data_IF_532479713380
#
_entry.id   IF_532479713380
#
_cell.length_a   1.000
_cell.length_b   1.000
_cell.length_c   1.000
_cell.angle_alpha   90.00
_cell.angle_beta   90.00
_cell.angle_gamma   90.00
#
_symmetry.space_group_name_H-M   'P 1'
#
loop_
_entity.id
_entity.type
_entity.pdbx_description
1 polymer ?
#
# COMPACT_ATOMS: atom_id res chain seq x y z
N UNK A 1 -79.26 -13.70 32.71
CA UNK A 1 -78.17 -14.75 32.58
C UNK A 1 -77.33 -14.34 31.25
N UNK A 2 -76.65 -13.68 30.70
CA UNK A 2 -76.01 -13.35 29.30
C UNK A 2 -74.24 -13.70 29.99
N UNK A 3 -73.43 -14.31 29.69
CA UNK A 3 -72.53 -14.96 29.39
C UNK A 3 -71.68 -14.36 28.21
N UNK A 4 -71.02 -13.12 28.53
CA UNK A 4 -69.90 -12.35 27.43
C UNK A 4 -68.67 -13.20 27.26
N UNK A 5 -68.33 -13.45 25.80
CA UNK A 5 -67.34 -13.85 25.23
C UNK A 5 -66.47 -13.14 24.86
N UNK A 6 -65.27 -13.11 25.52
CA UNK A 6 -63.97 -12.23 25.47
C UNK A 6 -63.26 -12.87 24.12
N UNK A 7 -63.45 -12.45 22.92
CA UNK A 7 -62.35 -12.53 21.87
C UNK A 7 -60.60 -11.89 22.45
N UNK A 8 -59.64 -12.94 22.66
CA UNK A 8 -58.53 -12.70 22.76
C UNK A 8 -57.87 -12.74 21.10
N UNK A 9 -57.71 -11.55 20.49
CA UNK A 9 -55.90 -11.30 19.69
C UNK A 9 -55.27 -11.09 19.85
N UNK A 10 -54.83 -12.08 19.35
CA UNK A 10 -52.61 -12.09 19.77
C UNK A 10 -52.55 -11.74 18.54
N UNK A 11 -52.00 -10.64 18.68
CA UNK A 11 -50.83 -9.79 17.80
C UNK A 11 -49.59 -10.53 17.87
N UNK A 12 -49.12 -11.50 16.36
CA UNK A 12 -47.57 -11.90 16.14
C UNK A 12 -46.99 -10.38 15.75
N UNK A 13 -46.00 -10.42 16.15
CA UNK A 13 -44.98 -9.10 16.07
C UNK A 13 -44.17 -10.28 15.52
N UNK A 14 -43.76 -9.97 13.47
CA UNK A 14 -43.07 -10.70 12.93
C UNK A 14 -41.50 -9.68 13.04
N UNK A 15 -40.51 -10.76 13.92
CA UNK A 15 -39.82 -10.32 14.24
C UNK A 15 -38.86 -10.05 12.88
N UNK A 16 -39.27 -9.06 12.32
CA UNK A 16 -37.48 -9.16 10.77
C UNK A 16 -36.35 -8.88 11.40
N UNK A 17 -35.62 -9.93 11.36
CA UNK A 17 -33.88 -10.70 11.93
C UNK A 17 -33.73 -9.48 10.40
N UNK A 18 -33.22 -8.90 10.63
CA UNK A 18 -32.20 -7.89 9.24
C UNK A 18 -30.97 -8.66 9.47
N UNK A 19 -30.91 -9.60 8.13
CA UNK A 19 -29.63 -10.25 7.92
C UNK A 19 -28.32 -9.28 7.70
N UNK A 20 -27.50 -8.92 8.71
CA UNK A 20 -26.17 -8.39 8.44
C UNK A 20 -25.79 -8.78 7.68
N UNK A 21 -25.89 -8.18 6.34
CA UNK A 21 -24.91 -8.06 5.20
C UNK A 21 -23.37 -8.46 5.78
N UNK A 22 -22.48 -9.71 5.22
CA UNK A 22 -21.33 -9.76 5.57
C UNK A 22 -20.65 -8.88 4.78
N UNK A 23 -19.70 -8.33 4.86
CA UNK A 23 -18.58 -7.73 4.17
C UNK A 23 -18.21 -8.50 3.40
N UNK A 24 -17.98 -8.45 1.70
CA UNK A 24 -17.75 -9.58 0.46
C UNK A 24 -16.18 -9.44 0.41
N UNK A 25 -15.66 -10.47 1.29
CA UNK A 25 -13.73 -10.07 1.03
C UNK A 25 -14.18 -10.67 -0.25
N UNK A 26 -12.81 -9.69 -1.29
CA UNK A 26 -12.29 -10.06 -2.30
C UNK A 26 -11.19 -10.81 -2.31
N UNK A 27 -10.61 -11.59 -1.42
CA UNK A 27 -9.77 -12.25 -1.31
C UNK A 27 -9.99 -14.00 -1.10
N UNK A 28 -9.78 -14.82 -1.25
CA UNK A 28 -10.02 -16.41 -1.59
C UNK A 28 -9.66 -16.89 -0.31
N UNK A 29 -10.76 -17.09 0.95
CA UNK A 29 -10.60 -17.24 2.40
C UNK A 29 -9.80 -18.77 2.62
N UNK A 30 -9.57 -19.39 1.54
CA UNK A 30 -9.16 -20.96 1.88
C UNK A 30 -7.65 -21.43 1.17
N UNK A 31 -6.96 -19.92 0.55
CA UNK A 31 -5.99 -20.68 0.25
C UNK A 31 -4.58 -20.87 0.94
N UNK A 32 -4.05 -21.54 1.49
CA UNK A 32 -3.24 -22.59 2.25
C UNK A 32 -2.16 -21.80 2.16
N UNK A 33 -1.48 -21.84 0.64
CA UNK A 33 -0.27 -20.85 0.84
C UNK A 33 0.00 -19.37 1.20
N UNK A 34 -1.51 -19.08 1.16
CA UNK A 34 -1.83 -17.66 1.66
C UNK A 34 -1.55 -17.85 3.47
N UNK A 35 -2.44 -18.81 3.90
CA UNK A 35 -2.63 -18.93 4.87
C UNK A 35 -1.05 -19.02 5.95
N UNK A 36 -0.26 -20.04 5.22
CA UNK A 36 1.39 -20.26 5.27
C UNK A 36 2.13 -18.71 5.42
N UNK A 37 1.32 -17.88 4.63
CA UNK A 37 2.07 -16.62 4.85
C UNK A 37 2.20 -15.43 5.56
N UNK A 38 0.74 -15.98 6.23
CA UNK A 38 0.69 -14.89 7.62
C UNK A 38 1.33 -15.16 8.88
N UNK A 39 1.87 -16.11 9.10
CA UNK A 39 2.87 -16.36 10.38
C UNK A 39 4.24 -16.14 9.86
N UNK A 40 4.43 -16.39 8.48
CA UNK A 40 6.17 -16.56 8.02
C UNK A 40 6.37 -15.25 7.95
N UNK A 41 6.50 -13.84 8.43
CA UNK A 41 8.10 -13.37 8.32
C UNK A 41 8.63 -13.40 9.80
N UNK A 42 10.06 -13.61 9.45
CA UNK A 42 10.50 -13.67 10.91
C UNK A 42 11.19 -12.41 11.97
N UNK A 43 10.39 -12.50 13.39
CA UNK A 43 11.17 -11.19 13.93
C UNK A 43 12.43 -11.39 14.05
N UNK A 44 13.36 -12.20 13.97
CA UNK A 44 15.11 -12.45 13.98
C UNK A 44 15.56 -11.76 12.82
N UNK A 45 15.15 -12.26 11.66
CA UNK A 45 15.40 -11.11 10.45
C UNK A 45 15.25 -10.33 10.44
N UNK A 46 13.79 -9.66 10.65
CA UNK A 46 13.35 -8.21 10.93
C UNK A 46 14.70 -7.71 11.91
N UNK A 47 14.62 -8.22 12.87
CA UNK A 47 15.68 -7.53 14.30
C UNK A 47 17.30 -7.22 13.26
N UNK A 48 17.39 -8.76 12.99
CA UNK A 48 19.12 -8.56 12.36
C UNK A 48 19.56 -7.52 11.36
N UNK A 49 18.36 -7.15 10.35
CA UNK A 49 18.37 -6.10 9.45
C UNK A 49 17.93 -4.57 9.57
N UNK A 50 17.52 -4.55 10.47
CA UNK A 50 17.58 -3.22 11.74
C UNK A 50 18.70 -3.23 12.05
N UNK A 51 19.22 -4.14 12.58
CA UNK A 51 20.45 -3.92 13.50
C UNK A 51 21.63 -3.58 12.69
N UNK A 52 21.93 -3.93 11.40
CA UNK A 52 22.53 -4.16 10.47
C UNK A 52 22.66 -2.66 10.00
N UNK A 53 21.39 -1.75 9.29
CA UNK A 53 20.76 -0.51 8.87
C UNK A 53 21.31 0.57 9.73
N UNK A 54 21.42 0.36 11.30
CA UNK A 54 21.27 0.81 12.56
C UNK A 54 23.12 1.26 12.65
N UNK A 55 23.98 0.38 12.62
CA UNK A 55 25.01 -0.12 12.31
C UNK A 55 26.34 0.95 11.50
N UNK A 56 25.42 1.42 10.25
CA UNK A 56 25.69 2.08 9.51
C UNK A 56 25.83 3.57 10.21
N UNK A 57 25.46 4.07 11.38
CA UNK A 57 25.56 5.03 12.17
C UNK A 57 24.58 5.75 11.67
N UNK A 58 25.01 7.05 10.46
CA UNK A 58 23.89 7.71 9.41
C UNK A 58 23.40 7.11 8.55
N UNK A 59 22.48 7.07 7.38
CA UNK A 59 22.25 6.62 6.52
C UNK A 59 21.56 7.56 5.51
N UNK A 60 22.12 9.40 6.09
CA UNK A 60 21.68 10.45 5.57
C UNK A 60 21.97 10.57 3.91
N UNK A 61 21.23 11.30 3.24
CA UNK A 61 21.56 10.78 1.53
C UNK A 61 22.32 11.50 1.14
N UNK A 62 23.01 12.40 1.34
CA UNK A 62 24.65 13.38 1.37
C UNK A 62 25.49 12.84 2.46
N UNK A 63 25.36 11.77 3.23
CA UNK A 63 26.83 11.03 3.91
C UNK A 63 27.45 10.11 3.08
N UNK A 64 28.56 9.59 3.46
CA UNK A 64 29.57 9.31 2.80
C UNK A 64 29.03 7.87 2.04
N UNK A 65 29.41 7.91 0.66
CA UNK A 65 29.21 7.30 -0.14
C UNK A 65 30.28 6.23 -1.00
N UNK A 66 31.63 6.12 -0.13
CA UNK A 66 33.03 5.65 -0.44
C UNK A 66 33.17 4.47 0.59
N UNK A 67 32.61 4.48 1.98
CA UNK A 67 32.93 3.94 2.87
C UNK A 67 32.34 2.46 2.84
N UNK A 68 32.95 1.79 3.51
CA UNK A 68 32.44 -0.04 3.56
C UNK A 68 31.32 -0.46 5.14
N UNK A 69 31.49 0.54 5.58
CA UNK A 69 30.80 0.79 7.41
C UNK A 69 30.05 1.23 7.73
N UNK A 70 30.18 2.61 7.10
CA UNK A 70 29.06 3.96 7.75
C UNK A 70 28.64 4.92 6.47
N UNK A 71 27.62 5.31 6.51
CA UNK A 71 26.97 6.49 5.10
C UNK A 71 25.84 5.49 4.71
N UNK A 72 25.46 5.97 3.29
CA UNK A 72 23.98 5.57 2.75
C UNK A 72 25.29 4.84 1.70
N UNK A 73 26.17 5.42 1.06
CA UNK A 73 26.85 3.89 0.24
C UNK A 73 27.19 2.37 0.93
N UNK A 74 27.59 2.27 2.42
CA UNK A 74 27.58 1.60 2.77
C UNK A 74 26.16 0.39 2.97
N UNK A 75 25.04 1.09 3.35
CA UNK A 75 23.51 0.43 3.13
C UNK A 75 23.38 0.36 1.89
N UNK A 76 23.50 1.02 1.24
CA UNK A 76 23.51 0.24 -0.35
C UNK A 76 23.83 -0.66 -0.96
N UNK A 77 25.01 -0.53 -0.55
CA UNK A 77 26.02 -1.91 -0.99
C UNK A 77 25.49 -2.82 -0.16
N UNK A 78 24.81 -3.34 1.34
CA UNK A 78 24.84 -4.24 2.06
C UNK A 78 23.29 -4.47 1.49
N UNK A 79 22.47 -3.18 1.16
CA UNK A 79 21.00 -4.14 0.85
C UNK A 79 21.15 -4.75 -0.81
N UNK A 80 22.26 -4.28 -1.76
CA UNK A 80 22.30 -4.70 -2.98
C UNK A 80 23.00 -6.42 -2.49
N UNK A 81 23.77 -6.46 -1.83
CA UNK A 81 24.58 -7.82 -1.58
C UNK A 81 23.07 -9.09 -0.48
N UNK A 82 22.65 -8.12 -0.22
CA UNK A 82 21.29 -9.31 0.65
C UNK A 82 20.50 -9.57 -0.10
N UNK A 83 19.44 -8.47 -1.14
CA UNK A 83 19.08 -9.25 -2.22
C UNK A 83 19.64 -10.45 -3.42
N UNK A 84 20.77 -10.07 -3.32
CA UNK A 84 21.87 -10.83 -4.16
C UNK A 84 21.85 -12.32 -3.51
N UNK A 85 22.03 -12.10 -2.56
CA UNK A 85 21.93 -13.46 -1.61
C UNK A 85 20.61 -14.10 -1.67
N UNK A 86 19.27 -13.77 -1.47
CA UNK A 86 18.08 -14.11 -1.66
C UNK A 86 18.11 -14.56 -3.10
N UNK A 87 18.69 -13.97 -4.39
CA UNK A 87 18.39 -14.71 -5.52
C UNK A 87 19.42 -15.81 -5.68
N UNK A 88 20.24 -15.82 -4.89
CA UNK A 88 21.24 -17.07 -5.00
C UNK A 88 20.26 -18.32 -4.59
N UNK A 89 19.97 -17.61 -2.85
CA UNK A 89 19.39 -19.32 -2.90
C UNK A 89 17.68 -19.38 -2.95
N UNK A 90 17.20 -18.52 -4.30
CA UNK A 90 16.19 -19.35 -4.77
C UNK A 90 16.73 -19.84 -6.53
N UNK A 91 18.09 -19.60 -6.97
CA UNK A 91 18.37 -20.63 -8.04
C UNK A 91 18.46 -18.77 -9.43
N UNK A 92 18.46 -17.95 -8.66
CA UNK A 92 18.85 -16.37 -10.03
C UNK A 92 17.37 -16.05 -10.25
N UNK A 93 16.69 -16.41 -9.08
CA UNK A 93 15.00 -15.59 -9.51
C UNK A 93 14.50 -14.29 -9.35
N UNK A 94 15.96 -13.38 -9.45
CA UNK A 94 15.74 -11.95 -9.06
C UNK A 94 16.62 -11.07 -9.63
N UNK A 95 16.46 -10.44 -10.48
CA UNK A 95 17.52 -8.85 -10.70
C UNK A 95 17.59 -8.41 -9.58
N UNK A 96 18.88 -7.89 -9.65
CA UNK A 96 19.03 -6.82 -8.77
C UNK A 96 19.48 -5.55 -9.48
N UNK A 97 18.66 -4.54 -10.00
CA UNK A 97 19.19 -3.28 -10.59
C UNK A 97 19.21 -1.91 -9.47
N UNK A 98 20.14 -0.80 -9.69
CA UNK A 98 20.57 0.27 -9.11
C UNK A 98 20.10 1.12 -10.10
N UNK A 99 19.16 2.01 -10.18
CA UNK A 99 18.34 2.84 -10.80
C UNK A 99 18.70 4.67 -9.79
N UNK A 100 19.44 5.32 -11.24
CA UNK A 100 19.58 6.81 -10.11
C UNK A 100 19.49 7.96 -11.16
N UNK A 101 19.08 9.09 -10.31
CA UNK A 101 19.77 10.41 -10.93
C UNK A 101 20.18 11.37 -10.27
N UNK A 102 20.75 11.98 -10.73
CA UNK A 102 21.24 13.09 -9.72
C UNK A 102 20.20 14.41 -9.64
N UNK A 103 20.19 14.84 -8.51
CA UNK A 103 19.13 16.31 -8.28
C UNK A 103 19.77 17.51 -7.61
N UNK A 104 19.43 18.13 -7.78
CA UNK A 104 19.81 19.91 -6.61
C UNK A 104 18.34 20.37 -6.51
N UNK A 105 18.33 20.44 -5.21
CA UNK A 105 17.46 21.44 -4.95
C UNK A 105 17.64 22.27 -3.30
N UNK A 106 16.47 22.38 -2.05
CA UNK A 106 16.46 23.35 -1.45
C UNK A 106 17.57 22.59 0.13
N UNK A 107 16.73 21.31 -0.07
CA UNK A 107 17.80 20.01 0.93
C UNK A 107 18.80 19.11 0.02
N UNK A 108 19.27 19.47 -1.28
CA UNK A 108 20.36 18.65 -1.64
C UNK A 108 21.10 20.04 -2.74
N UNK A 109 21.73 21.18 -1.77
CA UNK A 109 22.38 22.57 -2.31
C UNK A 109 23.72 22.13 -3.49
N UNK A 110 24.14 21.18 -3.62
CA UNK A 110 25.10 20.68 -4.26
C UNK A 110 24.04 19.19 -5.22
N UNK A 111 24.92 19.05 -6.67
CA UNK A 111 24.72 17.95 -7.28
C UNK A 111 24.77 16.64 -6.91
N UNK A 112 23.39 15.82 -6.43
CA UNK A 112 23.71 14.39 -5.48
C UNK A 112 23.13 13.48 -6.37
N UNK A 113 23.67 12.38 -6.22
CA UNK A 113 23.41 11.38 -6.94
C UNK A 113 22.31 10.45 -5.66
N UNK A 114 21.38 10.21 -6.14
CA UNK A 114 19.90 9.81 -5.43
C UNK A 114 19.53 8.41 -6.18
N UNK A 115 20.30 7.42 -5.81
CA UNK A 115 20.51 5.71 -6.14
C UNK A 115 19.57 5.33 -5.23
N UNK A 116 18.64 4.32 -6.14
CA UNK A 116 17.77 3.44 -5.06
C UNK A 116 18.58 1.57 -5.49
N UNK A 117 17.97 0.62 -4.56
CA UNK A 117 18.35 -0.59 -4.54
C UNK A 117 17.18 -1.25 -4.76
N UNK A 118 17.24 -1.75 -5.84
CA UNK A 118 15.78 -2.46 -6.30
C UNK A 118 15.76 -4.12 -6.93
N UNK A 119 14.94 -4.93 -6.11
CA UNK A 119 15.00 -6.51 -6.49
C UNK A 119 13.69 -6.70 -7.37
N UNK A 120 13.52 -7.35 -8.59
CA UNK A 120 12.93 -7.74 -9.42
C UNK A 120 13.03 -9.14 -9.20
N UNK A 121 11.73 -9.71 -9.27
CA UNK A 121 11.21 -10.89 -9.58
C UNK A 121 10.14 -11.13 -10.67
N UNK A 122 11.07 -11.50 -12.07
CA UNK A 122 9.76 -12.07 -12.80
C UNK A 122 8.94 -12.69 -12.89
N UNK A 123 7.73 -11.83 -13.41
CA UNK A 123 6.18 -13.17 -12.92
C UNK A 123 6.07 -13.60 -15.02
N UNK A 124 5.64 -15.14 -14.75
CA UNK A 124 5.40 -15.83 -15.35
C UNK A 124 4.11 -15.53 -16.25
N UNK A 125 3.36 -14.89 -16.50
CA UNK A 125 2.75 -14.17 -16.92
C UNK A 125 2.91 -12.46 -17.65
N UNK A 126 2.11 -11.66 -17.40
CA UNK A 126 2.84 -10.53 -18.32
C UNK A 126 3.64 -9.87 -17.40
N UNK A 127 4.82 -9.88 -17.85
CA UNK A 127 6.39 -9.00 -17.16
C UNK A 127 5.96 -7.39 -16.79
N UNK A 128 5.35 -6.93 -17.70
CA UNK A 128 5.07 -5.34 -17.84
C UNK A 128 3.91 -5.39 -16.28
N UNK A 129 3.09 -6.10 -15.96
CA UNK A 129 2.55 -5.75 -14.79
C UNK A 129 3.02 -6.22 -13.54
N UNK A 130 2.97 -5.08 -12.74
CA UNK A 130 4.23 -5.04 -11.96
C UNK A 130 3.29 -4.34 -10.20
N UNK A 131 3.96 -4.94 -9.31
CA UNK A 131 3.40 -4.83 -7.89
C UNK A 131 4.20 -4.84 -7.05
N UNK A 132 4.62 -3.13 -6.52
CA UNK A 132 5.86 -2.61 -6.16
C UNK A 132 5.60 -3.18 -4.40
N UNK A 133 6.70 -2.78 -3.80
CA UNK A 133 6.81 -2.62 -2.33
C UNK A 133 7.82 -1.60 -1.81
N UNK A 134 7.72 -0.44 -1.61
CA UNK A 134 8.74 0.51 -1.07
C UNK A 134 8.89 0.75 0.41
N UNK A 135 10.25 0.98 0.63
CA UNK A 135 10.85 1.88 2.07
C UNK A 135 12.12 2.31 1.81
N UNK A 136 12.23 3.83 2.48
CA UNK A 136 13.40 4.31 2.49
C UNK A 136 14.39 3.82 2.99
N UNK A 137 15.72 3.60 2.53
CA UNK A 137 17.04 3.69 3.07
C UNK A 137 17.39 5.02 3.81
N UNK A 138 17.17 5.84 3.53
CA UNK A 138 17.86 7.09 3.70
C UNK A 138 17.41 7.25 5.56
N UNK A 139 17.94 8.46 6.27
CA UNK A 139 17.54 8.67 7.79
C UNK A 139 18.33 9.91 8.03
N UNK A 140 17.68 10.45 9.23
CA UNK A 140 18.10 11.62 9.27
C UNK A 140 17.68 11.82 11.01
N UNK A 141 18.59 12.97 11.52
CA UNK A 141 18.31 13.46 12.74
C UNK A 141 17.46 14.78 12.51
N UNK A 142 17.18 16.10 13.53
CA UNK A 142 16.61 16.65 13.89
C UNK A 142 16.90 18.09 12.58
N UNK A 143 18.18 18.21 12.77
CA UNK A 143 18.88 18.97 11.40
C UNK A 143 18.83 18.32 10.20
N UNK A 144 17.94 18.44 9.09
CA UNK A 144 17.64 17.29 7.45
C UNK A 144 19.05 17.79 6.93
N UNK A 145 20.19 18.97 7.44
CA UNK A 145 21.32 18.81 6.46
C UNK A 145 22.45 18.43 6.87
N UNK A 146 22.28 17.88 8.28
CA UNK A 146 23.33 17.06 8.91
C UNK A 146 23.83 15.74 8.89
N UNK A 147 24.57 15.31 7.82
CA UNK A 147 24.93 14.18 7.20
C UNK A 147 26.08 13.35 7.97
N UNK A 148 26.36 14.02 9.31
CA UNK A 148 27.74 13.48 9.59
C UNK A 148 27.40 12.83 10.98
N UNK A 149 26.45 13.39 12.07
CA UNK A 149 25.87 13.33 13.49
C UNK A 149 25.28 11.45 12.86
N UNK A 150 25.35 10.79 14.16
CA UNK A 150 24.59 9.49 14.11
C UNK A 150 22.84 9.65 13.81
N UNK A 151 22.36 8.70 13.09
CA UNK A 151 21.19 9.16 12.67
C UNK A 151 20.51 7.73 12.73
N UNK A 152 20.48 6.78 13.28
CA UNK A 152 20.24 5.51 13.33
C UNK A 152 19.30 5.36 12.65
N UNK A 153 17.48 5.72 12.54
CA UNK A 153 16.57 5.66 11.94
C UNK A 153 16.20 4.16 11.91
N UNK A 154 15.91 3.34 13.30
CA UNK A 154 15.68 2.00 13.27
C UNK A 154 14.14 2.06 12.89
N UNK A 155 12.83 2.91 13.04
CA UNK A 155 11.83 2.87 12.25
C UNK A 155 11.78 3.61 11.68
N UNK A 156 11.97 4.91 11.33
CA UNK A 156 11.89 5.91 10.35
C UNK A 156 13.71 5.30 9.14
N UNK A 157 13.60 4.77 8.27
CA UNK A 157 12.86 3.76 7.97
C UNK A 157 13.46 2.71 7.43
N UNK A 158 14.40 2.01 8.56
CA UNK A 158 14.53 1.06 8.46
C UNK A 158 13.59 -0.15 8.91
N UNK A 159 12.94 -0.03 9.45
CA UNK A 159 11.26 -0.77 9.59
C UNK A 159 11.20 -1.20 7.95
N UNK A 160 10.69 -0.38 7.33
CA UNK A 160 9.99 -0.39 5.87
C UNK A 160 11.07 -1.22 5.26
N UNK A 161 12.25 -1.01 5.18
CA UNK A 161 13.36 -1.71 4.55
C UNK A 161 13.60 -2.97 4.97
N UNK A 162 13.24 -3.45 5.91
CA UNK A 162 13.29 -5.01 6.50
C UNK A 162 12.64 -5.65 6.02
N UNK A 163 11.40 -5.27 6.29
CA UNK A 163 9.76 -5.73 5.72
C UNK A 163 9.83 -6.04 4.17
N UNK A 164 10.36 -4.95 3.74
CA UNK A 164 10.73 -4.96 1.87
C UNK A 164 11.58 -6.27 1.58
N UNK A 165 12.65 -6.54 2.69
CA UNK A 165 13.58 -7.52 2.37
C UNK A 165 12.94 -8.71 2.64
N UNK A 166 12.59 -8.69 3.91
CA UNK A 166 11.55 -10.10 4.10
C UNK A 166 10.89 -10.84 3.33
N UNK A 167 9.81 -9.85 3.04
CA UNK A 167 8.54 -10.07 2.09
C UNK A 167 9.62 -10.58 0.76
N UNK A 168 10.83 -9.77 0.32
CA UNK A 168 11.38 -10.28 -1.05
C UNK A 168 11.63 -12.09 -0.51
N UNK A 169 12.15 -12.26 0.58
CA UNK A 169 12.83 -13.28 0.92
C UNK A 169 11.88 -14.56 1.08
N UNK A 170 10.66 -14.08 1.56
CA UNK A 170 9.05 -15.25 1.40
C UNK A 170 8.97 -15.29 0.21
N UNK A 171 8.83 -14.72 -0.75
CA UNK A 171 8.14 -14.22 -1.94
C UNK A 171 9.09 -14.95 -3.04
N UNK A 172 10.73 -14.78 -2.62
CA UNK A 172 10.98 -15.47 -3.45
C UNK A 172 10.91 -17.09 -4.25
N UNK A 173 10.47 -17.75 -2.78
CA UNK A 173 9.94 -19.40 -3.29
C UNK A 173 8.84 -19.37 -3.68
N UNK A 174 8.30 -17.96 -3.63
CA UNK A 174 6.69 -18.81 -4.37
C UNK A 174 6.30 -18.32 -6.16
N UNK A 175 5.60 -18.82 -6.21
CA UNK A 175 4.76 -18.50 -7.77
C UNK A 175 3.94 -17.16 -8.57
N UNK A 176 4.54 -16.18 -8.44
CA UNK A 176 3.75 -15.35 -9.44
C UNK A 176 3.62 -15.06 -11.04
N UNK A 177 2.74 -14.27 -11.11
CA UNK A 177 1.98 -14.03 -12.27
C UNK A 177 2.32 -12.61 -12.94
N UNK A 178 2.33 -11.89 -11.69
CA UNK A 178 2.91 -10.23 -12.19
C UNK A 178 3.96 -10.49 -11.15
N UNK A 179 4.98 -9.04 -11.76
CA UNK A 179 6.47 -8.82 -11.60
C UNK A 179 6.26 -8.29 -10.20
N UNK A 180 6.95 -8.83 -9.40
CA UNK A 180 7.25 -8.39 -8.12
C UNK A 180 8.60 -7.45 -8.10
N UNK A 181 8.43 -6.29 -7.48
CA UNK A 181 9.15 -5.54 -7.07
C UNK A 181 9.61 -5.01 -5.90
N UNK A 182 11.15 -5.05 -5.12
CA UNK A 182 11.25 -4.73 -3.87
C UNK A 182 11.98 -3.53 -3.80
N UNK A 183 12.05 -2.70 -3.16
CA UNK A 183 13.09 -1.15 -3.78
C UNK A 183 13.05 -0.68 -2.08
N UNK A 184 14.26 -0.39 -1.50
CA UNK A 184 15.24 0.65 -1.11
C UNK A 184 15.06 1.41 -1.76
N UNK A 185 14.67 2.55 -1.22
CA UNK A 185 15.10 4.04 -2.36
C UNK A 185 15.79 5.01 -1.28
N UNK A 186 16.31 5.80 -1.81
CA UNK A 186 17.06 6.68 -1.32
C UNK A 186 16.42 8.54 -1.45
N UNK A 187 16.82 9.23 -0.63
CA UNK A 187 16.21 10.61 -0.57
C UNK A 187 15.19 11.13 -0.02
N UNK A 188 14.45 10.10 0.30
CA UNK A 188 12.95 10.49 0.91
C UNK A 188 13.09 12.00 1.75
N UNK A 189 14.03 12.00 2.68
CA UNK A 189 14.13 12.88 3.66
C UNK A 189 14.80 14.18 3.00
N UNK A 190 15.24 14.31 1.61
CA UNK A 190 15.43 15.48 0.71
C UNK A 190 14.55 15.78 0.20
N UNK A 191 13.60 15.21 0.15
CA UNK A 191 12.18 15.17 -0.87
C UNK A 191 11.70 14.11 -1.58
N UNK A 192 11.88 12.97 -1.04
CA UNK A 192 10.77 11.84 -2.15
C UNK A 192 11.55 11.74 -3.51
N UNK A 193 13.01 12.03 -3.63
CA UNK A 193 14.43 11.79 -5.04
C UNK A 193 13.90 10.68 -5.52
N UNK A 194 13.90 9.03 -4.41
CA UNK A 194 14.35 7.91 -4.63
C UNK A 194 12.54 7.35 -5.17
N UNK A 195 11.84 7.81 -4.62
CA UNK A 195 9.99 7.53 -5.04
C UNK A 195 10.34 8.15 -6.71
N UNK A 196 10.64 9.29 -6.77
CA UNK A 196 11.13 9.69 -8.50
C UNK A 196 11.68 8.87 -9.23
N UNK A 197 12.77 8.48 -9.07
CA UNK A 197 13.78 7.87 -9.03
C UNK A 197 13.25 6.32 -10.02
N UNK A 198 12.45 5.75 -9.19
CA UNK A 198 11.99 4.82 -9.07
C UNK A 198 10.59 4.75 -10.35
N UNK A 199 9.81 5.32 -9.88
CA UNK A 199 8.67 5.57 -10.83
C UNK A 199 9.06 6.77 -12.27
N UNK A 200 10.08 7.07 -12.21
CA UNK A 200 10.53 7.79 -13.74
C UNK A 200 11.35 6.03 -14.66
N UNK A 201 11.61 5.24 -13.70
CA UNK A 201 12.23 4.16 -14.23
C UNK A 201 10.67 2.83 -14.50
N UNK A 202 10.00 2.84 -13.67
CA UNK A 202 8.74 2.24 -13.96
C UNK A 202 8.74 2.57 -15.51
N UNK A 203 7.88 4.17 -15.84
CA UNK A 203 7.86 4.60 -16.62
C UNK A 203 8.66 4.28 -18.42
N UNK A 204 9.92 4.39 -18.20
CA UNK A 204 10.75 4.24 -18.92
C UNK A 204 10.99 3.12 -19.29
N UNK A 205 10.37 1.87 -18.07
CA UNK A 205 10.34 0.36 -18.94
C UNK A 205 9.19 0.25 -18.87
N UNK A 206 8.31 1.19 -19.47
CA UNK A 206 6.86 0.68 -20.12
C UNK A 206 6.14 -0.08 -18.52
N UNK A 207 6.44 -0.41 -17.54
CA UNK A 207 5.42 -0.92 -16.24
C UNK A 207 4.17 -0.42 -16.25
N UNK A 208 3.32 -1.53 -15.92
CA UNK A 208 2.07 -1.06 -15.57
C UNK A 208 1.66 -1.37 -13.98
N UNK A 209 1.90 -0.53 -13.92
CA UNK A 209 2.40 -0.65 -11.99
C UNK A 209 0.63 -0.71 -11.55
N UNK A 210 0.75 -1.61 -11.01
CA UNK A 210 -0.63 -1.87 -10.24
C UNK A 210 -0.89 -1.36 -9.17
N UNK A 211 0.54 -1.62 -8.28
CA UNK A 211 0.02 -0.58 -7.01
C UNK A 211 1.68 -0.61 -6.18
N UNK A 212 2.20 0.58 -5.76
CA UNK A 212 3.32 0.87 -4.58
C UNK A 212 2.52 0.95 -3.34
N UNK A 213 3.20 -0.28 -2.80
CA UNK A 213 3.03 -0.24 -1.10
C UNK A 213 4.23 0.24 -0.10
N UNK A 214 3.94 1.80 -0.21
CA UNK A 214 4.89 2.56 0.15
C UNK A 214 4.90 1.96 1.79
N UNK A 215 5.93 1.70 2.30
CA UNK A 215 6.69 1.06 4.06
C UNK A 215 7.19 2.06 4.44
N UNK A 216 7.07 3.35 5.60
CA UNK A 216 7.70 4.57 6.43
C UNK A 216 7.33 4.38 7.80
N UNK A 217 7.94 3.99 8.39
CA UNK A 217 7.50 4.16 9.84
C UNK A 217 6.42 3.00 10.11
N UNK A 218 6.90 1.85 9.98
CA UNK A 218 5.84 0.70 9.92
C UNK A 218 6.32 -0.27 11.38
N UNK A 219 7.28 -0.11 12.50
CA UNK A 219 7.58 -0.67 13.45
C UNK A 219 7.64 -0.32 14.71
N UNK A 220 6.95 1.02 15.12
CA UNK A 220 6.71 1.20 16.52
C UNK A 220 5.18 0.84 16.43
N UNK A 221 4.51 0.44 17.87
CA UNK A 221 3.24 0.16 18.42
C UNK A 221 2.32 1.42 19.24
N UNK A 222 3.39 2.17 20.17
CA UNK A 222 3.31 2.84 20.99
C UNK A 222 3.66 4.62 20.93
N UNK A 223 2.67 5.43 20.60
CA UNK A 223 3.23 6.57 20.60
C UNK A 223 3.86 7.53 21.29
N UNK A 224 3.69 8.55 21.32
CA UNK A 224 4.56 9.68 22.20
C UNK A 224 3.64 10.01 23.17
N UNK A 225 1.73 9.71 23.17
CA UNK A 225 1.12 10.18 24.01
C UNK A 225 0.80 8.87 24.95
N UNK A 226 2.06 8.08 25.11
CA UNK A 226 2.01 6.64 25.43
C UNK A 226 0.74 5.49 25.03
N UNK A 227 -0.18 5.86 24.37
CA UNK A 227 -1.12 4.78 23.92
C UNK A 227 -0.12 3.80 22.82
N UNK A 228 -0.84 2.63 23.50
CA UNK A 228 -0.35 1.13 22.84
C UNK A 228 -1.40 0.87 21.42
N UNK A 229 -0.87 0.58 19.99
CA UNK A 229 -1.88 -0.25 19.67
C UNK A 229 -0.71 -0.98 18.29
N UNK A 230 -1.28 -1.79 18.71
CA UNK A 230 -0.08 -3.22 17.96
C UNK A 230 -1.64 -3.75 17.44
N UNK A 231 -2.91 -3.85 17.40
CA UNK A 231 -3.50 -4.64 17.08
C UNK A 231 -4.15 -3.59 15.00
N UNK A 232 -3.76 -2.49 14.76
CA UNK A 232 -3.90 -1.84 13.72
C UNK A 232 -2.97 -1.19 13.04
N UNK A 233 -2.78 -1.12 11.60
CA UNK A 233 -2.77 -0.42 10.93
C UNK A 233 -2.58 0.57 9.98
N UNK A 234 -2.53 1.50 9.63
CA UNK A 234 -2.98 2.96 8.87
C UNK A 234 -2.37 2.63 7.57
N UNK A 235 -3.45 2.82 6.65
CA UNK A 235 -2.98 2.54 5.08
C UNK A 235 -3.68 3.98 4.70
N UNK A 236 -2.98 4.87 4.18
CA UNK A 236 -2.85 6.21 3.82
C UNK A 236 -3.45 5.77 2.36
N UNK A 237 -4.42 6.41 1.57
CA UNK A 237 -4.88 6.69 0.27
C UNK A 237 -5.62 7.37 -0.25
N UNK A 238 -4.96 8.48 -1.29
CA UNK A 238 -6.02 9.02 -2.54
C UNK A 238 -7.50 8.50 -2.67
N UNK A 239 -8.36 9.66 -2.26
CA UNK A 239 -9.98 9.48 -3.00
C UNK A 239 -9.67 10.02 -4.27
N UNK A 240 -9.34 10.08 -5.05
CA UNK A 240 -9.50 10.88 -6.24
C UNK A 240 -7.95 10.48 -6.76
N UNK A 241 -7.35 10.67 -8.56
CA UNK A 241 -6.36 10.29 -8.93
C UNK A 241 -5.52 11.80 -8.53
N UNK A 242 -4.22 11.69 -8.33
CA UNK A 242 -3.70 13.39 -7.76
C UNK A 242 -3.00 13.58 -9.46
N UNK A 243 -3.36 12.95 -10.32
CA UNK A 243 -3.60 13.28 -11.84
C UNK A 243 -4.65 14.05 -12.74
N UNK A 244 -5.48 13.82 -11.65
CA UNK A 244 -7.03 13.89 -12.57
C UNK A 244 -7.47 15.56 -13.25
N UNK A 245 -7.83 15.33 -14.69
CA UNK A 245 -7.83 16.58 -15.03
C UNK A 245 -9.21 17.27 -15.53
N UNK A 246 -9.35 18.38 -15.27
CA UNK A 246 -10.36 19.27 -14.80
C UNK A 246 -12.07 18.51 -15.69
N UNK A 247 -11.80 17.89 -16.50
CA UNK A 247 -12.80 16.99 -17.44
C UNK A 247 -13.62 15.55 -16.72
N UNK A 248 -11.77 15.33 -16.41
CA UNK A 248 -12.42 13.95 -15.50
C UNK A 248 -13.11 14.11 -14.38
N UNK A 249 -12.57 15.47 -13.39
CA UNK A 249 -13.10 15.83 -12.12
C UNK A 249 -14.34 16.15 -12.27
N UNK A 250 -15.13 16.76 -13.46
CA UNK A 250 -16.40 17.37 -13.56
C UNK A 250 -17.67 16.15 -13.97
N UNK A 251 -16.50 15.15 -14.88
CA UNK A 251 -17.49 14.07 -15.26
C UNK A 251 -17.54 13.19 -13.65
N UNK A 252 -16.28 13.06 -12.75
CA UNK A 252 -16.87 12.42 -11.52
C UNK A 252 -17.93 12.90 -10.71
N UNK A 253 -18.04 14.36 -10.68
CA UNK A 253 -19.26 14.98 -9.74
C UNK A 253 -20.33 14.30 -10.29
N UNK A 254 -20.94 13.92 -11.31
CA UNK A 254 -22.59 13.53 -11.67
C UNK A 254 -22.33 12.16 -11.45
N UNK A 255 -20.87 11.11 -11.69
CA UNK A 255 -21.03 9.50 -11.53
C UNK A 255 -20.30 9.31 -10.69
N UNK A 256 -19.90 10.11 -9.64
CA UNK A 256 -19.11 9.85 -7.99
C UNK A 256 -18.37 9.00 -8.19
N UNK A 257 -17.46 8.85 -7.28
CA UNK A 257 -15.41 8.17 -7.27
C UNK A 257 -14.68 9.16 -6.66
N UNK A 258 -15.59 9.85 -5.85
CA UNK A 258 -14.42 10.69 -4.98
C UNK A 258 -13.74 10.08 -4.05
N UNK A 259 -14.05 8.98 -3.75
CA UNK A 259 -13.81 8.38 -2.47
C UNK A 259 -13.36 6.58 -3.35
N UNK A 260 -13.58 6.43 -4.57
CA UNK A 260 -12.95 5.00 -5.18
C UNK A 260 -11.63 5.21 -6.36
N UNK A 261 -10.98 5.93 -6.26
CA UNK A 261 -9.84 5.87 -6.64
C UNK A 261 -8.86 4.36 -7.00
N UNK A 262 -8.28 3.93 -7.92
CA UNK A 262 -7.07 2.44 -7.74
C UNK A 262 -6.53 2.51 -6.33
N UNK A 263 -5.81 3.39 -5.75
CA UNK A 263 -5.20 3.49 -4.60
C UNK A 263 -6.50 3.18 -3.14
N UNK A 264 -7.09 3.97 -3.51
CA UNK A 264 -8.25 3.82 -2.65
C UNK A 264 -8.97 2.41 -2.64
N UNK A 265 -9.31 1.65 -4.14
CA UNK A 265 -9.94 0.46 -3.72
C UNK A 265 -8.30 -0.74 -3.29
N UNK A 266 -7.14 -0.40 -3.76
CA UNK A 266 -6.01 -0.95 -2.84
C UNK A 266 -6.01 -0.85 -1.45
N UNK A 267 -6.61 -0.22 -0.81
CA UNK A 267 -6.69 0.12 0.48
C UNK A 267 -7.26 -1.19 1.20
N UNK A 268 -8.92 -0.80 0.26
CA UNK A 268 -9.88 -2.06 0.63
C UNK A 268 -9.65 -2.87 0.29
N UNK A 269 -8.70 -3.34 -0.39
CA UNK A 269 -8.17 -4.37 -0.68
C UNK A 269 -6.94 -5.49 0.47
N UNK A 270 -6.30 -4.39 0.58
CA UNK A 270 -5.70 -4.27 1.98
C UNK A 270 -6.41 -5.22 3.41
N UNK A 271 -7.59 -4.08 2.93
CA UNK A 271 -8.23 -4.18 4.59
C UNK A 271 -9.20 -6.26 4.51
N UNK A 272 -9.40 -6.65 3.35
CA UNK A 272 -10.04 -7.93 3.19
C UNK A 272 -8.82 -8.66 3.39
N UNK A 273 -7.84 -8.71 2.89
CA UNK A 273 -6.46 -9.29 3.22
C UNK A 273 -6.23 -9.64 4.56
N UNK A 274 -6.38 -8.20 5.31
CA UNK A 274 -6.20 -8.54 6.83
C UNK A 274 -7.30 -9.32 7.74
N UNK A 275 -8.44 -9.18 6.98
CA UNK A 275 -10.09 -9.60 7.50
C UNK A 275 -10.07 -10.93 7.52
N UNK A 276 -9.04 -11.31 6.47
CA UNK A 276 -9.41 -12.52 6.00
C UNK A 276 -8.07 -13.77 6.94
N UNK A 277 -6.69 -13.19 6.48
CA UNK A 277 -5.77 -13.85 6.73
C UNK A 277 -4.90 -13.25 8.38
N UNK A 278 -5.53 -12.05 8.58
CA UNK A 278 -4.64 -11.68 10.24
C UNK A 278 -5.53 -11.01 10.85
N UNK A 279 -6.72 -11.81 11.52
CA UNK A 279 -7.58 -11.55 11.98
C UNK A 279 -7.16 -10.47 13.67
N UNK A 280 -6.40 -10.73 14.14
CA UNK A 280 -5.11 -9.63 14.94
C UNK A 280 -5.06 -8.16 14.23
N UNK A 281 -5.42 -7.94 13.24
CA UNK A 281 -4.44 -6.88 12.87
C UNK A 281 -5.83 -6.45 11.96
N UNK A 282 -5.65 -4.90 12.07
CA UNK A 282 -7.01 -4.29 11.64
C UNK A 282 -6.11 -3.36 10.78
N UNK A 283 -6.51 -3.31 9.54
CA UNK A 283 -6.36 -1.98 8.44
C UNK A 283 -6.81 -0.82 8.88
N UNK A 284 -6.41 0.35 9.20
CA UNK A 284 -7.00 1.16 9.71
C UNK A 284 -6.78 1.99 8.18
N UNK A 285 -8.07 2.38 7.61
CA UNK A 285 -8.20 2.93 6.20
C UNK A 285 -7.70 4.59 6.59
N UNK A 286 -7.14 5.62 5.97
CA UNK A 286 -7.22 7.09 5.76
C UNK A 286 -7.58 7.63 4.61
N UNK A 287 -8.21 8.04 4.75
CA UNK A 287 -8.99 8.89 3.30
C UNK A 287 -8.30 10.12 3.08
N UNK A 288 -6.92 10.28 2.95
CA UNK A 288 -6.01 10.96 2.61
C UNK A 288 -4.43 10.44 1.75
N UNK A 289 -4.17 10.96 0.65
CA UNK A 289 -2.81 10.84 0.11
C UNK A 289 -1.34 10.24 1.27
N UNK A 290 -1.67 11.05 2.45
CA UNK A 290 -0.74 10.73 3.17
C UNK A 290 -1.20 11.86 4.71
N UNK A 291 -0.39 11.78 5.83
CA UNK A 291 -0.40 12.14 6.66
C UNK A 291 -0.72 14.43 6.59
N UNK A 292 -1.61 14.76 7.35
CA UNK A 292 -1.88 16.29 7.23
C UNK A 292 -0.36 16.91 6.93
N UNK A 293 -0.13 17.95 5.73
CA UNK A 293 0.95 18.24 5.85
C UNK A 293 2.40 17.93 5.23
N UNK A 294 2.01 16.28 5.48
CA UNK A 294 3.20 15.64 5.13
C UNK A 294 3.23 14.62 3.91
N UNK A 295 4.22 14.23 3.19
CA UNK A 295 4.36 13.39 1.94
C UNK A 295 4.82 11.72 2.48
N UNK A 296 5.45 11.30 1.60
CA UNK A 296 6.30 9.99 1.53
C UNK A 296 6.38 9.69 -0.04
N UNK A 297 6.82 8.25 -0.54
CA UNK A 297 7.69 7.56 -1.24
C UNK A 297 6.66 7.51 -2.37
N UNK A 298 5.21 6.96 -2.08
CA UNK A 298 4.19 6.66 -2.89
C UNK A 298 3.82 8.26 -3.82
N UNK A 299 3.91 9.61 -2.77
CA UNK A 299 3.58 10.40 -3.93
C UNK A 299 4.18 10.78 -5.40
N UNK A 300 5.24 10.30 -5.40
CA UNK A 300 6.29 10.44 -7.00
C UNK A 300 4.81 9.68 -8.26
N UNK A 301 4.96 8.24 -7.64
CA UNK A 301 3.94 7.34 -8.20
C UNK A 301 2.53 7.79 -8.72
N UNK A 302 2.20 8.52 -7.37
CA UNK A 302 0.53 8.90 -7.64
C UNK A 302 1.07 9.86 -9.01
N UNK A 303 1.87 10.75 -8.94
CA UNK A 303 1.89 11.93 -9.61
C UNK A 303 2.32 11.48 -10.97
N UNK A 304 3.27 9.97 -11.20
CA UNK A 304 3.29 9.82 -12.49
C UNK A 304 2.24 9.28 -13.04
N UNK A 305 0.96 8.72 -11.87
CA UNK A 305 -0.02 7.95 -12.53
C UNK A 305 -0.57 6.56 -12.09
N UNK A 306 0.62 5.92 -11.37
CA UNK A 306 0.16 4.66 -11.06
C UNK A 306 -0.20 4.70 -9.59
N UNK A 307 -0.87 3.80 -9.06
CA UNK A 307 -1.94 3.56 -7.93
C UNK A 307 -0.81 3.47 -6.87
N UNK A 308 -0.62 4.21 -5.49
CA UNK A 308 -0.19 3.61 -4.75
C UNK A 308 -0.75 4.46 -3.20
N UNK A 309 -0.15 3.32 -2.17
CA UNK A 309 -0.43 3.51 -0.97
C UNK A 309 0.51 3.67 0.30
N UNK A 310 0.49 4.39 1.01
CA UNK A 310 1.47 4.58 2.58
C UNK A 310 0.70 3.50 3.32
N UNK A 311 1.37 2.70 3.86
CA UNK A 311 1.59 1.83 5.06
C UNK A 311 2.44 2.31 6.29
N UNK A 312 1.86 2.60 7.50
CA UNK A 312 2.58 3.65 8.40
C UNK A 312 1.85 2.92 9.88
N UNK A 313 2.35 3.09 11.05
CA UNK A 313 2.11 2.54 12.04
C UNK A 313 0.77 3.04 12.80
N UNK A 314 0.46 2.66 13.66
CA UNK A 314 -1.30 3.00 14.41
C UNK A 314 -0.73 3.99 15.08
N UNK A 315 0.67 4.52 15.49
CA UNK A 315 0.61 5.67 16.47
C UNK A 315 1.89 6.15 16.26
N UNK A 316 2.39 7.34 15.78
CA UNK A 316 3.76 7.95 15.34
C UNK A 316 4.31 8.39 16.95
N UNK A 317 5.32 7.95 17.30
CA UNK A 317 6.01 8.89 18.59
C UNK A 317 7.75 10.06 17.86
N UNK A 318 6.93 11.25 18.05
CA UNK A 318 7.51 11.85 17.65
C UNK A 318 8.91 12.64 18.37
N UNK A 319 9.16 11.85 19.61
CA UNK A 319 10.45 11.77 20.49
C UNK A 319 11.48 10.81 20.02
N UNK A 320 11.25 9.76 18.74
CA UNK A 320 11.91 9.01 18.27
C UNK A 320 12.11 9.92 16.75
N UNK A 321 11.37 10.13 15.80
CA UNK A 321 11.22 10.06 14.56
C UNK A 321 11.83 11.71 14.45
N UNK A 322 12.87 11.80 13.32
CA UNK A 322 13.79 12.91 12.89
C UNK A 322 14.56 13.82 14.68
N UNK A 323 15.28 12.69 15.14
CA UNK A 323 15.50 13.94 16.30
C UNK A 323 17.07 13.50 16.86
N UNK A 324 17.51 14.00 17.14
CA UNK A 324 19.22 14.14 17.95
C UNK A 324 18.92 13.03 18.57
N UNK A 325 20.31 11.87 18.50
CA UNK A 325 20.54 11.02 19.73
C UNK A 325 20.83 11.75 21.30
N UNK A 326 19.97 12.02 22.23
CA UNK A 326 20.16 12.95 23.45
C UNK A 326 19.32 12.52 24.48
N UNK A 327 19.46 12.70 25.53
CA UNK A 327 18.53 12.67 26.74
C UNK A 327 18.05 14.02 26.87
N UNK A 328 16.82 14.13 27.31
CA UNK A 328 16.25 15.64 27.48
C UNK A 328 17.04 16.30 29.17
N UNK A 329 17.13 17.41 29.25
CA UNK A 329 17.63 18.06 30.26
C UNK A 329 17.04 19.76 30.87
N UNK A 330 15.77 19.61 29.93
CA UNK A 330 14.97 20.56 30.69
C UNK A 330 13.65 19.78 31.17
N UNK A 331 13.27 20.95 32.16
CA UNK A 331 11.88 20.64 32.94
C UNK A 331 11.15 19.95 32.46
N UNK A 332 10.77 20.20 31.03
CA UNK A 332 9.79 20.14 30.39
C UNK A 332 9.99 18.15 30.03
N UNK A 333 11.26 17.87 29.67
CA UNK A 333 11.23 16.58 29.01
C UNK A 333 12.73 15.92 30.01
N UNK A 334 12.93 16.43 31.21
CA UNK A 334 14.19 15.99 31.71
C UNK A 334 13.83 14.14 31.76
N UNK A 335 14.92 13.41 31.22
CA UNK A 335 14.89 11.76 31.37
C UNK A 335 14.13 11.30 30.10
N UNK A 336 13.85 12.19 29.31
CA UNK A 336 13.01 11.77 27.93
C UNK A 336 14.20 11.29 26.77
N UNK A 337 14.45 10.18 26.94
CA UNK A 337 15.57 9.71 25.44
C UNK A 337 14.72 10.04 24.16
N UNK A 338 15.61 10.91 23.18
CA UNK A 338 15.44 11.29 22.11
C UNK A 338 16.11 10.69 20.94
N UNK A 339 16.12 10.13 20.09
CA UNK A 339 16.32 9.40 19.14
C UNK A 339 15.47 8.43 18.64
N UNK A 340 15.66 8.05 17.13
CA UNK A 340 14.91 6.57 16.26
C UNK A 340 15.96 5.39 16.81
N UNK A 341 16.12 4.92 17.70
CA UNK A 341 16.90 3.92 17.90
C UNK A 341 16.01 2.33 18.08
N UNK A 342 17.29 1.13 17.82
CA UNK A 342 16.13 0.13 18.39
C UNK A 342 15.07 -0.51 19.51
N UNK A 343 15.51 0.41 20.50
CA UNK A 343 14.65 -0.18 21.30
C UNK A 343 13.26 0.26 21.52
N UNK A 344 12.95 1.12 20.22
CA UNK A 344 11.75 2.21 20.01
C UNK A 344 11.20 0.50 19.32
N UNK A 345 11.81 -0.18 18.62
CA UNK A 345 11.20 -1.21 17.21
C UNK A 345 10.23 -2.15 18.57
N UNK A 346 8.75 -2.67 17.80
CA UNK A 346 8.17 -3.39 18.00
C UNK A 346 8.12 -4.46 17.12
N UNK A 347 8.96 -5.77 17.36
CA UNK A 347 9.40 -6.65 16.05
C UNK A 347 8.11 -7.87 15.66
N UNK A 348 7.81 -8.02 16.44
CA UNK A 348 5.99 -8.49 16.47
C UNK A 348 5.65 -8.06 15.89
N UNK A 349 4.61 -6.17 16.13
CA UNK A 349 3.78 -5.44 15.55
C UNK A 349 4.33 -5.53 14.02
N UNK A 350 5.93 -5.29 13.99
CA UNK A 350 6.25 -5.17 12.42
C UNK A 350 5.97 -6.71 11.70
N UNK A 351 6.09 -7.53 12.09
CA UNK A 351 6.49 -9.10 11.52
C UNK A 351 5.16 -8.99 11.38
N UNK A 352 3.92 -8.86 11.62
CA UNK A 352 2.35 -8.70 11.32
C UNK A 352 2.27 -7.77 9.75
N UNK A 353 2.79 -6.31 10.03
CA UNK A 353 2.57 -5.48 9.02
C UNK A 353 3.46 -5.99 8.30
N UNK A 354 4.51 -6.28 8.02
CA UNK A 354 5.26 -7.22 6.79
C UNK A 354 4.34 -8.03 6.44
N UNK A 355 3.70 -8.87 7.39
CA UNK A 355 2.53 -10.32 6.87
C UNK A 355 1.58 -9.76 5.71
N UNK A 356 1.04 -8.74 6.38
CA UNK A 356 0.23 -8.08 5.45
C UNK A 356 0.54 -7.68 3.82
N UNK A 357 1.83 -6.70 4.12
CA UNK A 357 2.12 -6.58 2.70
C UNK A 357 2.76 -7.85 2.05
N UNK A 358 3.47 -8.96 2.71
CA UNK A 358 3.69 -10.03 1.81
C UNK A 358 2.29 -10.75 1.01
N UNK A 359 1.53 -10.91 1.74
CA UNK A 359 0.21 -11.28 2.00
C UNK A 359 -0.82 -10.34 0.62
N UNK A 360 -0.80 -9.29 0.50
CA UNK A 360 -1.11 -8.65 -0.47
C UNK A 360 -0.56 -8.74 -1.69
N UNK A 361 0.95 -8.56 -1.56
CA UNK A 361 1.73 -8.91 -2.45
C UNK A 361 1.37 -9.73 -3.54
N UNK A 362 1.23 -11.42 -2.31
CA UNK A 362 1.03 -12.64 -3.08
C UNK A 362 -0.43 -12.82 -3.81
N UNK A 363 -1.48 -12.51 -3.51
CA UNK A 363 -2.63 -12.38 -4.06
C UNK A 363 -2.75 -12.25 -5.29
N UNK A 364 -2.62 -10.39 -4.82
CA UNK A 364 -2.06 -9.73 -6.22
C UNK A 364 -1.73 -10.64 -7.22
N UNK A 365 -0.19 -10.96 -7.05
CA UNK A 365 0.22 -11.45 -8.08
C UNK A 365 0.24 -12.89 -8.76
N UNK A 366 -0.90 -12.87 -8.12
CA UNK A 366 -1.99 -14.58 -8.47
C UNK A 366 -3.04 -13.95 -9.62
N UNK A 367 -3.41 -13.24 -8.65
CA UNK A 367 -4.84 -12.95 -9.58
C UNK A 367 -4.48 -12.37 -10.99
N UNK A 368 -5.40 -11.75 -11.89
CA UNK A 368 -5.58 -11.34 -13.55
C UNK A 368 -5.43 -10.20 -12.73
N UNK A 369 -5.24 -8.94 -13.82
CA UNK A 369 -4.89 -8.14 -14.03
C UNK A 369 -6.30 -7.52 -13.90
N UNK A 370 -6.76 -6.45 -13.24
CA UNK A 370 -7.86 -5.57 -12.93
C UNK A 370 -8.57 -5.22 -14.05
N UNK A 371 -9.92 -5.63 -14.19
CA UNK A 371 -11.01 -5.13 -15.70
C UNK A 371 -10.50 -3.90 -15.72
N UNK A 372 -10.64 -3.48 -17.29
CA UNK A 372 -10.33 -1.95 -17.92
C UNK A 372 -11.67 -2.03 -18.48
N UNK A 373 -12.29 -0.58 -18.69
CA UNK A 373 -13.32 -0.21 -19.45
C UNK A 373 -14.63 -0.14 -18.84
N UNK A 374 -14.36 -0.47 -17.38
CA UNK A 374 -15.87 -0.40 -16.67
C UNK A 374 -17.12 0.34 -16.61
N UNK A 375 -18.06 0.49 -16.90
CA UNK A 375 -18.57 0.99 -17.23
C UNK A 375 -19.99 1.07 -16.85
N UNK A 376 -21.09 1.77 -16.25
CA UNK A 376 -22.72 1.13 -15.93
C UNK A 376 -23.66 2.13 -16.92
N UNK A 377 -24.93 1.75 -16.98
CA UNK A 377 -26.48 2.21 -17.84
C UNK A 377 -27.24 1.80 -17.05
N UNK A 378 -28.02 2.54 -17.01
CA UNK A 378 -29.59 2.46 -16.23
C UNK A 378 -29.87 3.41 -16.03
N UNK A 379 -30.07 4.65 -15.75
CA UNK A 379 -29.61 5.98 -15.46
C UNK A 379 -31.55 6.26 -15.01
N UNK A 380 -32.60 5.76 -16.52
CA UNK A 380 -33.86 5.55 -16.74
C UNK A 380 -34.47 4.20 -16.53
N UNK A 381 -34.13 3.32 -15.47
CA UNK A 381 -34.35 1.96 -14.95
C UNK A 381 -33.81 1.73 -14.02
N UNK A 382 -34.66 0.38 -13.70
CA UNK A 382 -34.95 0.07 -12.10
C UNK A 382 -33.51 -1.18 -11.99
N UNK A 383 -32.93 -1.28 -13.58
CA UNK A 383 -32.05 -2.27 -13.04
C UNK A 383 -30.81 -1.70 -13.84
N UNK A 384 -29.44 -2.27 -13.04
CA UNK A 384 -28.51 -1.46 -13.96
C UNK A 384 -27.41 -2.56 -14.24
N UNK A 385 -27.08 -2.62 -15.77
CA UNK A 385 -26.23 -3.25 -16.29
C UNK A 385 -24.51 -2.66 -16.38
N UNK A 386 -23.91 -3.77 -15.74
CA UNK A 386 -22.00 -3.29 -15.62
C UNK A 386 -21.65 -4.10 -17.03
N UNK A 387 -20.78 -3.18 -17.40
CA UNK A 387 -19.67 -3.53 -18.26
C UNK A 387 -18.45 -3.61 -18.51
N UNK A 388 -17.39 -4.92 -19.38
CA UNK A 388 -16.15 -4.52 -18.79
C UNK A 388 -15.53 -4.88 -19.62
N UNK A 389 -14.10 -4.88 -19.97
CA UNK A 389 -13.11 -5.38 -20.93
C UNK A 389 -12.60 -6.81 -19.91
N UNK A 390 -12.74 -8.19 -21.22
CA UNK A 390 -12.23 -8.82 -20.90
C UNK A 390 -10.65 -8.96 -20.35
N UNK A 391 -10.64 -9.63 -19.48
CA UNK A 391 -8.93 -9.99 -18.97
C UNK A 391 -8.43 -11.23 -19.32
N UNK A 392 -7.12 -11.30 -19.99
CA UNK A 392 -6.54 -12.42 -20.22
C UNK A 392 -6.06 -13.14 -18.91
N UNK A 393 -6.54 -14.56 -18.73
CA UNK A 393 -6.12 -15.49 -17.76
C UNK A 393 -6.88 -15.31 -16.29
N UNK A 394 -7.78 -14.23 -16.49
CA UNK A 394 -9.61 -14.23 -15.63
C UNK A 394 -10.21 -15.84 -16.12
N UNK A 395 -11.16 -16.47 -15.55
CA UNK A 395 -11.85 -17.47 -15.09
C UNK A 395 -13.41 -16.69 -14.98
N UNK A 396 -13.41 -15.60 -14.67
CA UNK A 396 -14.41 -15.27 -14.04
C UNK A 396 -14.23 -13.94 -13.58
N UNK A 397 -15.97 -13.15 -13.76
CA UNK A 397 -15.79 -11.73 -12.72
C UNK A 397 -16.38 -11.58 -11.48
N UNK A 398 -15.98 -10.56 -10.83
CA UNK A 398 -17.17 -10.47 -9.67
C UNK A 398 -17.50 -9.04 -10.08
N UNK A 399 -18.74 -8.80 -9.62
CA UNK A 399 -19.49 -7.49 -9.68
C UNK A 399 -19.89 -7.28 -8.39
N UNK A 400 -18.83 -5.62 -7.93
CA UNK A 400 -19.41 -5.46 -6.53
C UNK A 400 -20.31 -4.15 -6.66
N UNK A 401 -21.16 -4.20 -5.17
CA UNK A 401 -22.00 -2.86 -4.97
C UNK A 401 -22.11 -2.33 -3.85
N UNK A 402 -22.27 -1.19 -3.48
CA UNK A 402 -22.42 -0.61 -2.08
C UNK A 402 -23.22 0.47 -2.02
N UNK A 403 -23.74 0.51 -0.81
CA UNK A 403 -24.26 2.30 -0.40
C UNK A 403 -22.82 3.27 -0.76
N UNK A 404 -23.52 4.26 -1.23
CA UNK A 404 -22.55 4.92 -1.71
C UNK A 404 -21.88 5.86 -0.48
N UNK A 405 -22.41 5.76 0.81
CA UNK A 405 -21.99 6.06 2.20
C UNK A 405 -20.69 5.01 2.66
N UNK A 406 -21.31 3.75 2.32
CA UNK A 406 -20.64 2.59 2.96
C UNK A 406 -18.96 2.48 2.39
N UNK A 407 -17.90 2.12 3.34
CA UNK A 407 -15.84 2.44 3.63
C UNK A 407 -15.90 1.31 2.76
N UNK A 408 -16.39 0.12 2.65
CA UNK A 408 -16.52 -1.11 2.20
C UNK A 408 -17.22 -1.86 1.12
N UNK A 409 -17.36 -2.74 0.14
CA UNK A 409 -17.99 -3.31 -0.74
C UNK A 409 -18.72 -4.46 -0.34
N UNK A 410 -20.29 -4.21 -0.36
CA UNK A 410 -21.37 -4.58 0.72
C UNK A 410 -21.76 -5.86 0.20
N UNK A 411 -22.24 -6.14 -1.02
CA UNK A 411 -22.67 -6.66 -1.92
C UNK A 411 -21.81 -7.35 -3.13
N UNK A 412 -22.17 -8.78 -3.94
CA UNK A 412 -21.02 -9.10 -4.84
C UNK A 412 -22.14 -10.18 -5.58
N UNK A 413 -21.98 -10.26 -6.83
CA UNK A 413 -22.43 -11.12 -7.47
C UNK A 413 -21.00 -11.78 -8.79
N UNK A 414 -21.13 -13.20 -8.28
CA UNK A 414 -20.12 -13.87 -9.47
C UNK A 414 -20.92 -14.15 -10.62
N UNK A 415 -19.64 -13.59 -11.84
CA UNK A 415 -20.25 -13.79 -13.62
C UNK A 415 -19.42 -14.45 -13.75
N UNK A 416 -19.71 -15.28 -14.76
CA UNK A 416 -18.66 -16.24 -15.75
C UNK A 416 -17.56 -15.75 -16.47
N UNK A 417 -17.26 -16.21 -17.57
CA UNK A 417 -16.51 -16.05 -18.56
C UNK A 417 -17.72 -14.68 -19.35
N UNK A 418 -17.93 -13.80 -18.78
CA UNK A 418 -18.92 -12.85 -19.69
C UNK A 418 -18.19 -11.16 -19.21
N UNK A 419 -18.22 -10.29 -19.94
CA UNK A 419 -18.19 -9.11 -20.02
C UNK A 419 -19.05 -8.08 -19.88
N UNK A 420 -20.02 -8.71 -19.68
CA UNK A 420 -21.62 -7.60 -18.81
C UNK A 420 -22.40 -8.56 -18.14
N UNK A 421 -23.05 -7.88 -16.91
CA UNK A 421 -24.03 -8.42 -16.32
C UNK A 421 -24.98 -7.21 -16.02
N UNK A 422 -27.02 -7.60 -15.78
CA UNK A 422 -27.37 -6.98 -15.43
C UNK A 422 -27.95 -7.41 -14.40
N UNK A 423 -27.84 -6.71 -13.31
CA UNK A 423 -28.70 -6.54 -11.85
C UNK A 423 -29.68 -6.15 -12.12
N UNK A 424 -30.48 -6.81 -11.69
CA UNK A 424 -32.29 -7.07 -11.46
C UNK A 424 -32.74 -6.05 -10.01
N UNK A 425 -33.17 -5.29 -10.22
CA UNK A 425 -34.11 -4.47 -9.51
C UNK A 425 -33.16 -3.80 -8.33
N UNK A 426 -31.65 -3.09 -9.00
CA UNK A 426 -30.16 -2.56 -8.32
C UNK A 426 -30.54 -1.08 -9.23
N UNK A 427 -31.09 -0.16 -8.26
CA UNK A 427 -31.67 1.27 -9.08
C UNK A 427 -29.25 1.66 -8.87
N UNK A 428 -29.46 2.04 -9.98
CA UNK A 428 -27.93 2.76 -10.52
C UNK A 428 -27.59 4.02 -9.23
N UNK A 429 -29.04 5.12 -9.28
CA UNK A 429 -28.33 6.47 -8.34
C UNK A 429 -28.65 5.70 -6.79
N UNK A 430 -28.70 4.61 -6.59
CA UNK A 430 -28.74 4.17 -4.79
C UNK A 430 -27.32 3.87 -4.54
N UNK A 431 -26.44 3.20 -5.67
CA UNK A 431 -25.53 2.28 -5.36
C UNK A 431 -23.92 2.47 -6.01
N UNK A 432 -22.81 2.59 -5.19
CA UNK A 432 -21.83 2.32 -6.04
C UNK A 432 -21.08 1.04 -6.54
N UNK A 433 -20.84 0.61 -7.89
CA UNK A 433 -20.61 -0.35 -8.31
C UNK A 433 -19.01 -0.79 -9.12
N UNK A 434 -18.55 -1.73 -8.73
CA UNK A 434 -16.85 -2.32 -9.40
C UNK A 434 -17.01 -3.91 -9.83
N UNK A 435 -16.01 -4.02 -10.41
CA UNK A 435 -15.91 -5.35 -10.91
C UNK A 435 -14.25 -5.68 -10.83
N UNK A 436 -14.52 -6.69 -10.27
CA UNK A 436 -12.77 -7.17 -10.24
C UNK A 436 -12.95 -8.65 -11.00
N UNK A 437 -11.76 -9.15 -11.60
CA UNK A 437 -11.44 -10.16 -11.91
C UNK A 437 -11.05 -11.50 -11.22
N UNK A 438 -11.73 -12.62 -11.63
CA UNK A 438 -11.20 -13.96 -10.83
C UNK A 438 -10.41 -15.10 -11.43
N UNK A 439 -9.24 -15.42 -10.65
CA UNK A 439 -8.54 -16.57 -11.37
C UNK A 439 -9.37 -18.42 -11.21
N UNK A 440 -8.77 -19.24 -11.99
CA UNK A 440 -9.30 -20.58 -12.14
C UNK A 440 -9.20 -20.29 -10.62
N UNK A 441 -8.33 -20.43 -9.85
CA UNK A 441 -7.35 -20.90 -8.45
C UNK A 441 -8.29 -19.78 -7.25
N UNK A 442 -9.61 -19.18 -8.12
CA UNK A 442 -9.90 -17.68 -7.21
C UNK A 442 -9.32 -16.81 -6.74
N UNK A 443 -8.00 -16.71 -7.00
CA UNK A 443 -7.57 -15.12 -6.55
C UNK A 443 -8.30 -14.61 -7.45
N UNK A 444 -8.20 -13.24 -6.72
CA UNK A 444 -8.96 -11.80 -6.95
C UNK A 444 -8.36 -10.85 -7.31
N UNK A 445 -8.48 -10.00 -8.28
CA UNK A 445 -7.89 -8.66 -8.72
C UNK A 445 -8.41 -7.46 -7.54
N UNK A 446 -8.01 -6.30 -7.35
CA UNK A 446 -8.74 -5.14 -6.84
C UNK A 446 -9.94 -5.01 -8.08
N UNK A 447 -10.69 -4.41 -7.25
CA UNK A 447 -12.19 -3.74 -7.55
C UNK A 447 -11.82 -2.29 -8.24
N UNK A 448 -12.69 -2.53 -9.68
CA UNK A 448 -11.91 -1.32 -10.89
C UNK A 448 -13.69 -0.70 -10.79
N UNK A 449 -13.84 0.57 -9.63
CA UNK A 449 -14.44 1.43 -10.31
C UNK A 449 -15.03 2.05 -11.56
N UNK A 450 -16.32 2.20 -11.68
CA UNK A 450 -16.51 2.58 -13.37
C UNK A 450 -16.00 4.00 -13.67
N UNK A 451 -15.37 3.91 -14.98
CA UNK A 451 -15.05 5.25 -15.35
C UNK A 451 -13.50 5.71 -15.32
N UNK A 452 -12.91 6.45 -15.33
CA UNK A 452 -11.61 6.78 -15.57
C UNK A 452 -11.13 6.78 -14.00
N UNK A 453 -12.39 7.38 -13.12
CA UNK A 453 -11.68 7.61 -11.53
C UNK A 453 -11.63 6.45 -11.08
N UNK A 454 -11.75 5.49 -11.68
CA UNK A 454 -11.32 3.53 -10.74
C UNK A 454 -10.52 2.96 -11.40
N UNK A 455 -9.91 3.43 -12.95
CA UNK A 455 -9.23 3.13 -13.92
C UNK A 455 -7.69 2.85 -13.39
N UNK A 456 -7.59 1.39 -13.42
CA UNK A 456 -5.80 1.47 -12.85
C UNK A 456 -4.99 1.34 -13.86
N UNK A 457 -5.37 1.50 -15.20
CA UNK A 457 -4.56 2.11 -16.72
C UNK A 457 -4.08 3.91 -16.05
N UNK A 458 -3.08 3.30 -16.21
CA UNK A 458 -2.47 4.88 -16.39
C UNK A 458 -2.86 5.83 -17.02
N UNK A 459 -2.61 6.88 -17.00
CA UNK A 459 -3.24 8.11 -17.55
C UNK A 459 -1.53 8.90 -17.71
N UNK A 460 -1.47 9.13 -18.53
CA UNK A 460 -0.05 9.95 -18.92
C UNK A 460 -0.48 11.28 -17.96
N UNK A 461 0.60 11.87 -17.27
CA UNK A 461 0.64 13.09 -16.73
C UNK A 461 0.21 14.47 -17.75
N UNK A 462 -0.46 14.82 -17.00
CA UNK A 462 -0.62 16.54 -18.31
C UNK A 462 0.78 16.94 -18.45
N UNK A 463 0.34 17.26 -19.71
CA UNK A 463 1.91 18.00 -20.11
C UNK A 463 1.94 19.32 -19.08
N UNK A 464 3.43 19.31 -18.50
CA UNK A 464 3.42 20.13 -17.60
C UNK A 464 3.50 21.60 -17.61
N UNK A 465 2.54 22.47 -17.52
CA UNK A 465 2.34 23.72 -16.91
C UNK A 465 3.28 24.01 -15.79
N UNK A 466 4.50 24.73 -16.53
CA UNK A 466 5.65 24.99 -15.53
C UNK A 466 4.97 26.28 -14.89
N UNK A 467 4.48 25.61 -13.50
CA UNK A 467 4.22 26.55 -12.18
C UNK A 467 3.95 25.50 -10.73
N UNK A 468 4.89 25.04 -10.39
CA UNK A 468 4.60 24.55 -8.84
C UNK A 468 4.82 25.60 -7.97
N UNK A 469 3.39 25.59 -7.32
CA UNK A 469 3.73 26.70 -6.23
C UNK A 469 4.62 25.65 -5.08
N UNK A 470 6.23 26.35 -5.00
CA UNK A 470 7.02 26.05 -3.96
C UNK A 470 6.42 26.08 -2.86
N UNK A 471 7.03 24.69 -1.83
CA UNK A 471 6.32 24.11 -0.32
C UNK A 471 8.06 24.30 0.62
#
# INVERSE_FOLDING_TARGET
MNRLHIFSVAMLTAISVGAMAQSASTVPSDQASLQALASAPSETELRATITKLVSFGTRHTMSDTTSKTRGIGAARQWVKARFESISRDCGGCIEVVTPSQTFTGKRLPTPTEVMDVVAIKRGKGDPNRVIVMTGHLDSRVTDVMNSKSDAPGANDDASGVAALIEASRLLSKQDNQATLVFAALSGEEQGLYGGKVLADYAVAKGWQVETDLNNDIVGNSRGQNGAIDNTSVRVFSEGTKSNETATQATARSYHGGEVDSPSRNMARYMASVADTYLPDLRVHMIYRTDRYGRGGDQVPFLQAGFPAVRVTESHEDYTHQHQDLRTGTSDKDRGVRYGDTIDGVDFHYLARVTALNTLTMAALSRAPAPPTGVTIEGALATDTTVKWNKVAGAAGYRVHWRDTTAPQWQHQQSVGDEDHVVLKDVVIDDWFFGVSSVSADGYESPVVFPGDPGSFTRSPAPASSSSAPGH
#
